data_IF_869163400930
#
_entry.id   IF_869163400930
#
_cell.length_a   1.000
_cell.length_b   1.000
_cell.length_c   1.000
_cell.angle_alpha   90.00
_cell.angle_beta   90.00
_cell.angle_gamma   90.00
#
_symmetry.space_group_name_H-M   'P 1'
#
loop_
_entity.id
_entity.type
_entity.pdbx_description
1 polymer ?
#
# COMPACT_ATOMS: atom_id res chain seq x y z
N UNK A 1 -6.72 -8.03 -1.11
CA UNK A 1 -7.39 -7.00 -0.40
C UNK A 1 -8.15 -6.16 -1.21
N UNK A 2 -9.82 -5.89 -1.13
CA UNK A 2 -10.36 -5.08 -2.06
C UNK A 2 -10.27 -3.78 -1.14
N UNK A 3 -10.00 -2.44 -2.56
CA UNK A 3 -9.82 -0.59 -2.06
C UNK A 3 -10.82 -0.21 -2.87
N UNK A 4 -11.72 0.50 -1.99
CA UNK A 4 -12.87 1.41 -2.43
C UNK A 4 -12.14 3.03 -2.66
N UNK A 5 -11.63 3.48 -3.59
CA UNK A 5 -11.22 4.61 -3.75
C UNK A 5 -12.25 5.87 -4.06
N UNK A 6 -12.66 7.21 -3.74
CA UNK A 6 -12.96 8.29 -3.90
C UNK A 6 -11.63 9.51 -4.30
N UNK A 7 -11.81 9.29 -6.12
CA UNK A 7 -11.01 10.06 -6.68
C UNK A 7 -11.68 11.80 -6.69
N UNK A 8 -10.79 12.62 -6.91
CA UNK A 8 -10.87 13.66 -7.07
C UNK A 8 -11.78 14.41 -5.30
N UNK A 9 -10.90 13.76 -4.27
CA UNK A 9 -11.13 14.43 -2.67
C UNK A 9 -10.30 16.05 -2.96
N UNK A 10 -10.45 16.58 -1.66
CA UNK A 10 -9.41 18.07 -0.92
C UNK A 10 -8.45 17.17 -0.51
N UNK A 11 -8.35 16.38 -0.27
CA UNK A 11 -7.08 15.50 0.54
C UNK A 11 -7.09 13.87 0.28
N UNK A 12 -5.92 13.30 0.07
CA UNK A 12 -5.82 11.68 0.32
C UNK A 12 -5.89 11.39 2.03
N UNK A 13 -6.98 10.83 2.45
CA UNK A 13 -6.95 10.11 3.12
C UNK A 13 -7.50 8.58 3.48
N UNK A 14 -7.45 7.68 4.45
CA UNK A 14 -8.23 6.29 4.70
C UNK A 14 -9.27 6.75 5.61
N UNK A 15 -10.32 6.48 4.81
CA UNK A 15 -12.04 6.74 5.11
C UNK A 15 -12.28 6.23 6.29
N UNK A 16 -11.71 4.64 6.40
CA UNK A 16 -12.29 3.56 7.02
C UNK A 16 -12.32 2.13 6.05
N UNK A 17 -12.11 1.09 7.22
CA UNK A 17 -11.89 -0.38 7.14
C UNK A 17 -13.19 -0.58 7.12
N UNK A 18 -13.85 -1.39 6.19
CA UNK A 18 -14.90 -2.56 6.44
C UNK A 18 -14.72 -4.23 6.33
N UNK A 19 -14.68 -4.50 7.29
CA UNK A 19 -14.15 -6.13 7.16
C UNK A 19 -12.79 -5.72 5.86
N UNK A 20 -13.57 -6.75 4.61
CA UNK A 20 -11.97 -7.17 3.82
C UNK A 20 -11.95 -5.58 3.34
N UNK A 21 -12.36 -4.87 3.10
CA UNK A 21 -12.55 -3.40 2.01
C UNK A 21 -12.47 -2.36 2.45
N UNK A 22 -11.59 -1.77 2.20
CA UNK A 22 -10.46 -0.32 2.82
C UNK A 22 -11.47 0.81 1.60
N UNK A 23 -11.75 1.79 2.13
CA UNK A 23 -12.15 2.57 1.99
C UNK A 23 -11.27 4.49 2.14
N UNK A 24 -10.53 4.89 0.51
CA UNK A 24 -9.71 5.99 0.84
C UNK A 24 -10.21 6.63 -0.33
N UNK A 25 -10.04 8.02 -0.13
CA UNK A 25 -10.41 9.11 -0.68
C UNK A 25 -8.91 9.91 -1.09
N UNK A 26 -8.97 9.62 -2.42
CA UNK A 26 -7.69 10.37 -3.12
C UNK A 26 -7.71 11.64 -3.75
N UNK A 27 -6.73 12.71 -3.26
CA UNK A 27 -6.93 13.98 -4.31
C UNK A 27 -6.43 13.43 -5.87
N UNK A 28 -5.47 12.59 -5.95
CA UNK A 28 -5.62 12.87 -7.39
C UNK A 28 -7.04 12.44 -8.27
N UNK A 29 -7.10 13.20 -9.26
CA UNK A 29 -8.16 12.62 -10.30
C UNK A 29 -8.17 11.92 -11.05
N UNK A 30 -9.65 10.63 -11.10
CA UNK A 30 -9.62 9.75 -11.74
C UNK A 30 -8.97 9.67 -13.28
N UNK A 31 -8.62 10.60 -14.01
CA UNK A 31 -7.30 10.68 -14.90
C UNK A 31 -6.20 10.24 -15.48
N UNK A 32 -5.95 9.42 -16.52
CA UNK A 32 -4.54 8.74 -16.95
C UNK A 32 -3.86 8.03 -15.91
N UNK A 33 -4.89 7.53 -14.86
CA UNK A 33 -4.21 6.26 -13.97
C UNK A 33 -3.60 6.99 -12.46
N UNK A 34 -3.75 8.99 -12.79
CA UNK A 34 -2.97 9.54 -11.48
C UNK A 34 -3.89 9.10 -10.40
N UNK A 35 -4.84 8.51 -10.07
CA UNK A 35 -5.59 8.05 -8.77
C UNK A 35 -4.93 6.31 -8.49
N UNK A 36 -4.58 5.84 -9.55
CA UNK A 36 -3.62 4.38 -9.31
C UNK A 36 -2.42 4.77 -8.80
N UNK A 37 -1.63 6.04 -9.17
CA UNK A 37 -0.12 6.00 -8.66
C UNK A 37 -0.48 6.52 -7.68
N UNK A 38 -1.39 7.71 -7.17
CA UNK A 38 -1.60 7.92 -5.81
C UNK A 38 -1.91 6.70 -4.53
N UNK A 39 -3.03 6.15 -5.25
CA UNK A 39 -3.28 4.77 -4.06
C UNK A 39 -1.94 4.24 -3.86
N UNK A 40 -1.06 3.82 -5.02
CA UNK A 40 0.23 2.86 -4.80
C UNK A 40 0.98 3.46 -3.70
N UNK A 41 1.20 5.01 -4.25
CA UNK A 41 2.13 5.66 -3.58
C UNK A 41 1.62 5.48 -1.61
N UNK A 42 0.32 6.12 -1.61
CA UNK A 42 -0.18 5.88 -0.26
C UNK A 42 -0.13 4.64 0.49
N UNK A 43 -0.75 3.43 -0.25
CA UNK A 43 -0.09 1.88 0.78
C UNK A 43 1.15 1.88 0.87
N UNK A 44 2.25 1.89 -0.05
CA UNK A 44 3.44 2.49 -0.01
C UNK A 44 3.78 2.80 1.79
N UNK A 45 3.50 3.84 1.68
CA UNK A 45 3.62 4.56 2.95
C UNK A 45 2.66 3.92 4.10
N UNK A 46 1.75 3.28 4.13
CA UNK A 46 1.49 2.91 5.40
C UNK A 46 2.09 1.55 5.42
N UNK A 47 2.36 0.77 4.22
CA UNK A 47 2.15 -0.72 4.65
C UNK A 47 4.17 -0.60 4.71
N UNK A 48 4.75 0.32 4.53
CA UNK A 48 5.91 0.64 4.66
C UNK A 48 6.84 -0.74 3.56
N UNK A 49 5.74 -0.89 2.48
CA UNK A 49 6.15 -1.43 1.41
C UNK A 49 6.66 -1.03 0.10
N UNK A 50 7.71 -1.27 -0.85
CA UNK A 50 8.09 -0.52 -2.36
C UNK A 50 6.90 -0.92 -2.72
N UNK A 51 6.63 0.86 -3.85
CA UNK A 51 5.28 -0.03 -5.17
C UNK A 51 5.72 -1.04 -6.08
N UNK A 52 6.60 -2.06 -5.74
CA UNK A 52 7.06 -3.22 -6.69
C UNK A 52 5.97 -4.01 -6.15
N UNK A 53 5.75 -3.85 -4.96
CA UNK A 53 5.03 -5.46 -4.15
C UNK A 53 3.80 -4.72 -3.78
N UNK A 54 3.40 -4.05 -4.14
CA UNK A 54 1.79 -3.66 -4.35
C UNK A 54 1.03 -3.35 -6.06
N UNK A 55 0.75 -4.69 -6.17
CA UNK A 55 -0.37 -4.96 -7.81
C UNK A 55 -1.53 -4.60 -7.15
N UNK A 56 -1.70 -4.02 -8.65
CA UNK A 56 -3.42 -4.07 -8.84
C UNK A 56 -3.69 -5.28 -9.64
N UNK A 57 -4.28 -5.39 -9.42
CA UNK A 57 -5.10 -7.09 -10.20
C UNK A 57 -6.19 -6.89 -10.71
N UNK A 58 -7.56 -5.56 -9.98
CA UNK A 58 -8.72 -5.21 -10.79
C UNK A 58 -8.94 -4.20 -9.87
N UNK A 59 -10.26 -3.26 -11.30
CA UNK A 59 -10.16 -2.07 -10.96
C UNK A 59 -9.02 -1.21 -11.77
N UNK A 60 -8.64 -1.15 -12.82
CA UNK A 60 -8.22 0.22 -13.62
C UNK A 60 -9.26 1.60 -13.97
N UNK A 61 -10.32 0.56 -14.46
CA UNK A 61 -11.62 1.46 -14.71
C UNK A 61 -12.63 1.95 -13.61
N UNK A 62 -12.71 1.47 -12.14
CA UNK A 62 -13.60 1.08 -11.79
C UNK A 62 -12.91 1.57 -9.78
N UNK A 63 -14.01 2.11 -9.17
CA UNK A 63 -13.80 3.04 -8.33
C UNK A 63 -13.43 1.59 -7.09
N UNK A 64 -13.81 0.86 -7.05
CA UNK A 64 -13.23 -0.30 -6.38
C UNK A 64 -12.20 -1.23 -6.91
N UNK A 65 -11.43 -1.34 -6.45
CA UNK A 65 -10.35 -1.53 -6.77
C UNK A 65 -9.31 -2.60 -5.96
N UNK A 66 -8.82 -4.02 -6.65
CA UNK A 66 -8.23 -5.49 -5.71
C UNK A 66 -6.93 -5.38 -6.19
N UNK A 67 -6.19 -5.00 -5.05
CA UNK A 67 -4.56 -4.79 -4.89
C UNK A 67 -4.05 -6.23 -4.09
N UNK A 68 -2.96 -6.46 -4.13
CA UNK A 68 -2.21 -7.30 -3.89
C UNK A 68 -1.02 -7.28 -3.09
N UNK A 69 -0.61 -6.98 -2.15
CA UNK A 69 0.75 -6.48 -0.95
C UNK A 69 1.54 -8.10 -1.26
N UNK A 70 2.72 -7.84 -1.50
CA UNK A 70 3.29 -8.78 -1.49
C UNK A 70 4.62 -8.67 -0.63
N UNK A 71 4.67 -9.41 0.59
CA UNK A 71 5.98 -8.97 1.80
C UNK A 71 5.30 -8.64 2.88
N UNK A 72 3.87 -8.62 2.68
CA UNK A 72 3.16 -8.45 4.17
C UNK A 72 2.40 -9.23 5.21
N UNK A 73 2.26 -9.33 5.63
CA UNK A 73 1.01 -10.50 6.63
C UNK A 73 -0.35 -10.19 6.59
N UNK A 74 -1.14 -10.83 6.15
CA UNK A 74 -2.52 -10.08 5.99
C UNK A 74 -3.37 -9.88 7.40
N UNK A 75 -3.00 -10.53 8.03
CA UNK A 75 -3.28 -9.81 9.83
C UNK A 75 -2.48 -8.53 10.37
N UNK A 76 -1.27 -8.13 10.02
CA UNK A 76 -0.44 -7.30 10.32
C UNK A 76 -0.55 -5.81 9.24
N UNK A 77 -0.98 -6.29 8.51
CA UNK A 77 -1.40 -5.52 7.48
C UNK A 77 -2.85 -4.60 7.77
N UNK A 78 -3.48 -5.37 8.45
CA UNK A 78 -4.94 -4.81 8.73
C UNK A 78 -5.47 -4.00 9.99
N UNK A 79 -4.10 -4.60 10.88
CA UNK A 79 -4.00 -3.94 12.10
C UNK A 79 -2.88 -2.64 12.08
N UNK A 80 -1.98 -2.28 10.86
CA UNK A 80 -1.62 -1.09 10.75
C UNK A 80 -2.33 -0.12 10.20
N UNK A 81 -3.26 -0.44 9.13
CA UNK A 81 -4.38 0.26 8.56
C UNK A 81 -5.39 0.68 9.99
N UNK A 82 -5.71 -0.16 10.61
CA UNK A 82 -7.02 0.40 11.94
C UNK A 82 -5.47 1.09 13.05
N UNK A 83 -4.97 1.21 13.19
CA UNK A 83 -4.11 1.56 13.62
C UNK A 83 -4.08 2.89 13.16
N UNK A 84 -3.73 3.57 11.74
CA UNK A 84 -4.02 4.86 11.01
C UNK A 84 -5.41 5.16 10.92
N UNK A 85 -6.47 4.77 11.73
CA UNK A 85 -7.47 4.95 11.35
C UNK A 85 -8.20 5.62 12.78
N UNK A 86 -7.56 5.01 13.98
CA UNK A 86 -7.91 5.29 15.25
C UNK A 86 -7.03 6.64 16.01
N UNK A 87 -5.72 7.23 15.06
CA UNK A 87 -4.91 8.07 15.00
C UNK A 87 -4.89 9.29 14.64
N UNK A 88 -6.41 9.84 15.20
CA UNK A 88 -6.59 11.25 14.15
C UNK A 88 -5.59 12.12 14.84
N UNK A 89 -4.45 12.56 14.02
CA UNK A 89 -4.07 13.94 13.78
C UNK A 89 -2.81 13.40 12.66
N UNK A 90 -2.61 14.30 11.85
CA UNK A 90 -1.27 14.77 10.53
C UNK A 90 -0.16 15.12 11.31
N UNK A 91 0.99 14.18 11.36
CA UNK A 91 2.20 14.98 11.74
C UNK A 91 3.65 13.58 11.09
N UNK A 92 3.97 14.18 10.45
CA UNK A 92 5.55 14.17 9.79
C UNK A 92 6.19 12.88 10.20
N UNK A 93 6.57 12.34 9.26
CA UNK A 93 7.82 11.46 9.10
C UNK A 93 8.72 11.81 8.00
N UNK A 94 9.09 12.78 7.86
CA UNK A 94 10.53 13.01 7.45
C UNK A 94 11.65 12.64 8.17
N UNK A 95 12.44 11.91 7.62
CA UNK A 95 13.82 10.61 7.93
C UNK A 95 13.43 9.45 8.45
N UNK A 96 13.64 7.99 7.38
CA UNK A 96 14.80 7.00 8.14
C UNK A 96 15.40 6.74 6.78
N UNK A 97 16.49 7.76 6.74
CA UNK A 97 17.58 6.77 6.21
C UNK A 97 18.05 6.10 6.91
N UNK A 98 19.17 4.99 6.64
CA UNK A 98 19.51 3.58 7.32
C UNK A 98 18.95 2.49 7.62
N UNK A 99 19.52 1.34 6.62
CA UNK A 99 19.95 0.19 7.02
C UNK A 99 19.69 -0.54 8.00
N UNK A 100 18.82 -1.83 7.58
CA UNK A 100 19.12 -3.08 7.90
C UNK A 100 19.04 -4.12 6.93
N UNK A 101 20.63 -4.15 5.58
CA UNK A 101 21.61 -5.50 6.03
C UNK A 101 21.25 -6.50 6.44
N UNK A 102 20.88 -7.28 5.30
CA UNK A 102 21.67 -8.91 5.45
C UNK A 102 20.86 -9.66 6.16
N UNK A 103 20.62 -11.25 5.84
CA UNK A 103 21.30 -12.59 6.10
C UNK A 103 20.37 -13.64 5.12
N UNK A 104 20.59 -13.96 3.67
CA UNK A 104 21.17 -15.29 4.03
C UNK A 104 20.73 -16.37 4.19
N UNK A 105 20.12 -17.61 3.12
CA UNK A 105 21.17 -18.83 3.34
C UNK A 105 21.16 -19.09 1.81
N UNK A 106 22.41 -19.23 1.39
CA UNK A 106 23.16 -19.96 0.73
C UNK A 106 23.10 -21.05 -0.33
N UNK A 107 24.09 -20.92 -1.07
CA UNK A 107 24.65 -22.56 -1.57
C UNK A 107 23.96 -23.26 -2.44
N UNK A 108 24.00 -23.25 -3.43
CA UNK A 108 24.34 -24.68 -4.45
C UNK A 108 24.88 -24.09 -5.63
N UNK A 109 26.17 -23.79 -6.23
CA UNK A 109 26.91 -25.17 -6.69
C UNK A 109 26.76 -26.44 -6.95
N UNK A 110 26.47 -26.68 -8.56
CA UNK A 110 26.98 -27.53 -9.31
C UNK A 110 28.00 -27.28 -10.17
N UNK A 111 29.11 -28.03 -10.30
CA UNK A 111 29.59 -27.81 -11.74
C UNK A 111 29.82 -29.60 -12.45
N UNK A 112 29.42 -29.70 -13.22
CA UNK A 112 29.76 -31.31 -14.15
C UNK A 112 29.71 -30.42 -15.80
N UNK A 113 30.80 -30.12 -16.14
CA UNK A 113 31.85 -31.44 -16.18
C UNK A 113 31.59 -31.59 -18.09
#
# INVERSE_FOLDING_TARGET
>A
MQVKITPGSSRTKLLGLHGQSLKIAIAAPPEKGKANAALITFLSEITDLPKQKITLTSGETNPEKTLVLSGIDPGNCITLLREQLETKKPQKTENKKSNKSKKLEKKSKTPHK
#
